data_IF_062818749760
#
_entry.id   IF_062818749760
#
_cell.length_a   1.000
_cell.length_b   1.000
_cell.length_c   1.000
_cell.angle_alpha   90.00
_cell.angle_beta   90.00
_cell.angle_gamma   90.00
#
_symmetry.space_group_name_H-M   'P 1'
#
loop_
_entity.id
_entity.type
_entity.pdbx_description
1 polymer ?
#
# COMPACT_ATOMS: atom_id res chain seq x y z
N UNK A 1 7.83 -12.06 -3.31
CA UNK A 1 7.20 -12.49 -2.56
C UNK A 1 5.82 -11.83 -2.68
N UNK A 2 4.46 -12.19 -2.76
CA UNK A 2 2.96 -11.42 -2.71
C UNK A 2 2.48 -11.50 -1.53
N UNK A 3 2.32 -9.96 -1.30
CA UNK A 3 1.66 -9.15 -0.22
C UNK A 3 0.06 -8.24 -1.10
N UNK A 4 -0.88 -8.83 0.22
CA UNK A 4 -2.02 -7.94 0.23
C UNK A 4 -1.51 -6.47 1.22
N UNK A 5 -1.87 -5.27 0.47
CA UNK A 5 -1.61 -4.68 1.59
C UNK A 5 -3.30 -3.49 2.11
N UNK A 6 -3.39 -3.64 3.55
CA UNK A 6 -4.37 -2.72 4.00
C UNK A 6 -4.87 -1.41 3.13
N UNK A 7 -5.49 -0.97 3.05
CA UNK A 7 -5.93 0.73 2.88
C UNK A 7 -4.89 1.66 4.00
N UNK A 8 -4.88 1.00 5.69
CA UNK A 8 -3.69 1.62 6.24
C UNK A 8 -2.54 2.07 5.53
N UNK A 9 -1.91 1.17 5.07
CA UNK A 9 -0.71 0.86 5.16
C UNK A 9 -0.07 1.74 3.73
N UNK A 10 -1.42 1.91 2.71
CA UNK A 10 -1.23 2.97 1.25
C UNK A 10 -1.14 4.06 2.16
N UNK A 11 -2.11 4.39 2.76
CA UNK A 11 -2.52 6.16 3.31
C UNK A 11 -1.18 6.29 4.15
N UNK A 12 -0.72 5.67 5.55
CA UNK A 12 0.34 5.26 5.78
C UNK A 12 1.99 5.81 5.17
N UNK A 13 1.79 5.26 4.32
CA UNK A 13 3.14 5.12 3.28
C UNK A 13 3.13 6.45 2.71
N UNK A 14 1.94 6.91 2.15
CA UNK A 14 1.76 7.99 1.42
C UNK A 14 1.81 9.43 1.90
N UNK A 15 1.31 9.28 3.44
CA UNK A 15 1.00 10.83 3.76
C UNK A 15 2.15 11.07 4.64
N UNK A 16 2.50 9.76 5.49
CA UNK A 16 3.14 10.39 6.70
C UNK A 16 4.90 9.12 6.63
N UNK A 17 4.89 8.43 5.58
CA UNK A 17 6.37 7.78 5.79
C UNK A 17 6.38 6.49 6.18
N UNK A 18 7.57 6.47 6.80
CA UNK A 18 8.16 5.01 7.65
C UNK A 18 7.86 4.16 7.36
N UNK A 19 7.84 2.78 7.95
CA UNK A 19 8.22 1.57 7.39
C UNK A 19 7.02 1.32 6.17
N UNK A 20 5.69 1.80 6.61
CA UNK A 20 4.83 1.31 5.03
C UNK A 20 5.20 2.43 3.69
N UNK A 21 5.90 3.40 3.83
CA UNK A 21 6.82 3.79 3.12
C UNK A 21 7.82 3.01 2.38
N UNK A 22 8.64 2.07 2.99
CA UNK A 22 9.49 1.05 2.85
C UNK A 22 8.81 -0.06 2.04
N UNK A 23 7.38 -0.39 2.16
CA UNK A 23 7.47 -1.33 1.92
C UNK A 23 6.91 -0.92 0.40
N UNK A 24 5.77 0.29 0.19
CA UNK A 24 5.90 0.32 -0.99
C UNK A 24 6.99 0.81 -1.62
N UNK A 25 7.98 1.20 -1.45
CA UNK A 25 9.63 1.40 -2.31
C UNK A 25 9.71 0.29 -2.55
N UNK A 26 9.95 -0.98 -1.73
CA UNK A 26 10.18 -2.64 -2.51
C UNK A 26 9.24 -2.91 -3.21
N UNK A 27 8.20 -2.42 -3.49
CA UNK A 27 7.35 -2.74 -4.49
C UNK A 27 7.60 -1.91 -5.91
N UNK A 28 8.11 -0.75 -5.80
CA UNK A 28 8.71 0.09 -7.00
C UNK A 28 9.91 -0.47 -7.60
N UNK A 29 11.02 -0.85 -6.13
CA UNK A 29 12.10 -1.71 -6.77
C UNK A 29 11.40 -3.04 -7.26
N UNK A 30 10.32 -3.61 -7.55
CA UNK A 30 10.41 -4.97 -8.06
C UNK A 30 10.50 -6.24 -7.27
N UNK A 31 11.08 -6.04 -5.79
CA UNK A 31 11.33 -7.05 -4.82
C UNK A 31 10.04 -7.74 -3.91
N UNK A 32 8.79 -7.55 -4.12
CA UNK A 32 7.88 -7.61 -3.79
C UNK A 32 6.47 -7.34 -4.70
N UNK A 33 5.46 -8.08 -4.96
CA UNK A 33 4.30 -8.23 -6.00
C UNK A 33 3.10 -7.55 -5.09
N UNK A 34 2.67 -6.40 -4.64
CA UNK A 34 1.70 -5.78 -4.25
C UNK A 34 0.18 -5.97 -4.58
N UNK A 35 -0.55 -6.64 -3.86
CA UNK A 35 -1.92 -6.77 -4.74
C UNK A 35 -2.90 -5.99 -3.56
N UNK A 36 -4.33 -5.60 -4.20
CA UNK A 36 -4.87 -4.64 -3.57
C UNK A 36 -6.43 -5.40 -4.00
N UNK A 37 -7.53 -5.78 -2.97
CA UNK A 37 -8.85 -6.08 -3.67
C UNK A 37 -9.50 -4.42 -4.07
N UNK A 38 -10.47 -4.99 -4.70
CA UNK A 38 -11.89 -4.10 -5.56
C UNK A 38 -12.06 -3.33 -3.62
N UNK A 39 -12.20 -3.98 -2.50
CA UNK A 39 -13.00 -3.56 -1.51
C UNK A 39 -11.94 -2.38 -0.84
N UNK A 40 -11.11 -2.90 -0.44
CA UNK A 40 -9.50 -1.99 -0.13
C UNK A 40 -9.58 -0.82 -1.32
N UNK A 41 -9.23 -0.98 -2.37
CA UNK A 41 -9.07 0.64 -3.00
C UNK A 41 -10.42 1.03 -3.15
N UNK A 42 -11.80 0.48 -2.86
CA UNK A 42 -13.19 1.73 -2.58
C UNK A 42 -12.65 1.97 -1.47
N UNK A 43 -12.26 2.06 -0.37
CA UNK A 43 -11.86 2.47 1.06
C UNK A 43 -11.10 3.49 0.81
N UNK A 44 -10.06 3.08 -0.13
CA UNK A 44 -9.03 4.37 -0.17
C UNK A 44 -9.09 6.02 -1.03
N UNK A 45 -10.77 5.40 -1.89
CA UNK A 45 -11.31 6.23 -2.51
C UNK A 45 -11.86 6.90 -1.74
N UNK A 46 -12.40 6.55 -1.26
CA UNK A 46 -14.13 7.19 0.35
C UNK A 46 -12.72 8.06 1.15
N UNK A 47 -11.34 7.84 1.65
CA UNK A 47 -10.76 8.33 2.42
C UNK A 47 -10.28 9.44 2.16
N UNK A 48 -9.97 9.68 0.80
CA UNK A 48 -9.21 10.77 0.52
C UNK A 48 -10.05 11.72 -0.16
#
# INVERSE_FOLDING_TARGET
>A
MKILLDTNVWISGLLWGGNPRKIIQLAEEELITVYTSLSLFQELEETF
#
